data_IF_083268425462
#
_entry.id   IF_083268425462
#
_cell.length_a   1.000
_cell.length_b   1.000
_cell.length_c   1.000
_cell.angle_alpha   90.00
_cell.angle_beta   90.00
_cell.angle_gamma   90.00
#
_symmetry.space_group_name_H-M   'P 1'
#
loop_
_entity.id
_entity.type
_entity.pdbx_description
1 polymer ?
#
# COMPACT_ATOMS: atom_id res chain seq x y z
N UNK A 1 -7.31 -14.37 14.86
CA UNK A 1 -7.72 -13.51 13.96
C UNK A 1 -7.31 -13.90 12.54
N UNK A 2 -8.50 -14.02 11.45
CA UNK A 2 -8.05 -14.36 9.94
C UNK A 2 -7.63 -12.72 8.82
N UNK A 3 -6.70 -13.26 7.98
CA UNK A 3 -6.59 -12.04 7.11
C UNK A 3 -7.45 -11.67 6.22
N UNK A 4 -7.96 -10.76 6.39
CA UNK A 4 -9.07 -10.77 5.05
C UNK A 4 -8.54 -10.19 4.13
N UNK A 5 -9.35 -9.86 2.86
CA UNK A 5 -9.00 -8.85 1.70
C UNK A 5 -10.10 -7.44 1.95
N UNK A 6 -9.63 -6.43 1.74
CA UNK A 6 -9.82 -4.89 1.50
C UNK A 6 -10.18 -4.69 0.31
N UNK A 7 -11.30 -4.30 -0.77
CA UNK A 7 -11.36 -3.67 -1.99
C UNK A 7 -10.20 -2.57 -2.06
N UNK A 8 -9.69 -2.10 -2.89
CA UNK A 8 -8.95 -0.83 -2.71
C UNK A 8 -9.61 0.17 -2.61
N UNK A 9 -10.47 0.15 -3.58
CA UNK A 9 -11.49 1.68 -3.30
C UNK A 9 -11.74 1.82 -1.97
N UNK A 10 -11.62 1.19 -0.63
CA UNK A 10 -12.43 1.29 0.28
C UNK A 10 -11.21 1.77 0.91
N UNK A 11 -9.89 1.61 0.50
CA UNK A 11 -8.81 2.10 1.73
C UNK A 11 -8.22 3.32 0.80
N UNK A 12 -8.39 3.45 -0.56
CA UNK A 12 -8.95 5.50 -1.24
C UNK A 12 -9.60 5.97 -0.26
N UNK A 13 -11.08 5.21 -0.14
CA UNK A 13 -11.74 6.22 0.64
C UNK A 13 -11.90 6.55 1.41
N UNK A 14 -11.03 5.71 2.87
CA UNK A 14 -10.59 5.97 3.85
C UNK A 14 -9.79 6.59 4.04
N UNK A 15 -8.58 6.93 3.41
CA UNK A 15 -7.50 8.01 3.46
C UNK A 15 -8.14 9.07 3.06
N UNK A 16 -9.01 9.53 2.21
CA UNK A 16 -9.83 10.70 1.48
C UNK A 16 -10.88 11.44 3.08
N UNK A 17 -11.28 10.12 3.72
CA UNK A 17 -12.08 10.79 4.72
C UNK A 17 -11.47 11.16 5.65
N UNK A 18 -10.39 10.15 6.31
CA UNK A 18 -9.37 10.78 7.35
C UNK A 18 -8.82 11.89 6.85
N UNK A 19 -8.11 12.15 5.94
CA UNK A 19 -7.09 13.49 5.62
C UNK A 19 -7.83 14.66 4.76
N UNK A 20 -9.25 14.33 4.37
CA UNK A 20 -9.99 15.47 3.72
C UNK A 20 -9.81 15.72 2.41
N UNK A 21 -8.51 15.19 1.67
CA UNK A 21 -8.29 14.84 0.57
C UNK A 21 -8.07 13.66 0.23
N UNK A 22 -7.23 13.85 -1.53
CA UNK A 22 -6.48 12.17 -1.68
C UNK A 22 -5.45 13.34 -1.73
N UNK A 23 -4.57 13.63 -0.92
CA UNK A 23 -2.89 14.14 -0.83
C UNK A 23 -1.74 13.34 -0.57
N UNK A 24 -0.84 13.71 -0.95
CA UNK A 24 0.23 12.70 -0.30
C UNK A 24 0.63 11.90 -1.56
N UNK A 25 -0.17 10.76 -1.11
CA UNK A 25 0.19 9.11 -1.71
C UNK A 25 -0.64 8.26 -3.05
N UNK A 26 -1.77 9.22 -2.62
CA UNK A 26 -2.97 9.03 -3.69
C UNK A 26 -3.04 10.04 -4.25
N UNK A 27 -2.38 11.18 -4.55
CA UNK A 27 -2.57 12.54 -5.47
C UNK A 27 -2.17 12.15 -7.11
N UNK A 28 -2.49 12.61 -7.74
CA UNK A 28 -2.76 11.73 -9.17
C UNK A 28 -1.30 11.70 -9.51
N UNK A 29 -0.43 13.60 -9.17
CA UNK A 29 0.71 13.47 -9.74
C UNK A 29 1.79 12.45 -8.96
N UNK A 30 1.72 12.36 -7.51
CA UNK A 30 2.37 11.59 -6.79
C UNK A 30 2.82 10.37 -7.70
N UNK A 31 1.23 9.56 -7.59
CA UNK A 31 0.97 8.47 -8.61
C UNK A 31 1.78 8.32 -9.70
N UNK A 32 1.65 9.16 -10.99
CA UNK A 32 1.78 9.60 -11.88
C UNK A 32 3.67 9.19 -11.88
N UNK A 33 4.40 10.24 -11.03
CA UNK A 33 5.81 10.27 -10.74
C UNK A 33 6.45 8.48 -10.42
N UNK A 34 5.81 7.83 -9.99
CA UNK A 34 6.26 6.86 -10.12
C UNK A 34 5.28 5.70 -10.66
N UNK A 35 4.82 6.20 -11.30
CA UNK A 35 4.01 5.34 -12.57
C UNK A 35 3.15 3.83 -11.47
N UNK A 36 2.32 4.30 -10.41
CA UNK A 36 2.11 3.58 -9.69
C UNK A 36 1.14 2.64 -10.07
N UNK A 37 1.32 1.52 -10.01
CA UNK A 37 -0.39 0.61 -9.96
C UNK A 37 -0.34 0.15 -9.12
N UNK A 38 -1.82 0.43 -8.32
CA UNK A 38 -2.29 -0.46 -7.48
C UNK A 38 -2.86 -1.56 -7.11
N UNK A 39 -3.66 -2.31 -6.53
CA UNK A 39 -4.02 -3.61 -6.35
C UNK A 39 -5.47 -3.46 -6.52
N UNK A 40 -6.01 -4.78 -7.22
CA UNK A 40 -7.78 -4.91 -6.85
C UNK A 40 -7.72 -4.49 -5.11
N UNK A 41 -7.06 -5.28 -4.34
CA UNK A 41 -7.19 -5.27 -2.95
C UNK A 41 -6.03 -5.15 -2.19
N UNK A 42 -6.16 -4.80 -1.00
CA UNK A 42 -5.28 -5.47 0.58
C UNK A 42 -5.31 -6.51 0.96
N UNK A 43 -4.96 -6.27 2.14
CA UNK A 43 -4.98 -7.62 3.22
C UNK A 43 -5.13 -6.58 4.45
N UNK A 44 -6.25 -7.51 5.14
CA UNK A 44 -6.07 -6.98 6.73
C UNK A 44 -6.37 -7.81 7.63
N UNK A 45 -5.42 -7.56 8.92
CA UNK A 45 -5.63 -7.92 10.36
C UNK A 45 -6.19 -7.30 11.30
N UNK A 46 -7.59 -7.02 11.65
CA UNK A 46 -8.00 -5.95 12.41
C UNK A 46 -8.26 -4.64 12.32
N UNK A 47 -7.45 -4.18 12.55
CA UNK A 47 -6.96 -2.58 12.21
C UNK A 47 -6.02 -2.36 11.42
N UNK A 48 -5.62 -3.14 11.10
CA UNK A 48 -3.77 -2.89 10.34
C UNK A 48 -4.52 -3.57 9.04
N UNK A 49 -4.21 -2.54 8.01
CA UNK A 49 -4.40 -2.90 6.42
C UNK A 49 -2.63 -2.82 6.11
N UNK A 50 -2.41 -3.96 5.09
CA UNK A 50 -1.27 -3.46 4.10
C UNK A 50 -1.51 -4.20 2.55
N UNK A 51 -1.07 -3.11 1.52
CA UNK A 51 -1.10 -3.99 0.34
C UNK A 51 -0.10 -3.61 -0.67
N UNK A 52 0.14 -4.35 -1.90
CA UNK A 52 1.32 -3.87 -2.90
C UNK A 52 1.23 -3.46 -3.94
N UNK A 53 1.83 -2.58 -3.78
CA UNK A 53 2.15 -1.86 -5.44
C UNK A 53 3.29 -2.21 -6.06
N UNK A 54 3.36 -1.95 -7.40
CA UNK A 54 4.20 -1.63 -8.81
C UNK A 54 4.32 -0.38 -9.00
N UNK A 55 5.54 0.29 -8.65
CA UNK A 55 6.07 0.80 -9.19
C UNK A 55 7.51 1.40 -9.44
N UNK A 56 7.84 2.54 -9.99
CA UNK A 56 9.02 2.95 -10.58
C UNK A 56 9.37 3.59 -10.15
N UNK A 57 11.38 3.35 -10.01
CA UNK A 57 12.03 4.08 -8.99
C UNK A 57 12.94 5.33 -10.02
N UNK A 58 13.05 6.09 -9.41
CA UNK A 58 14.37 7.36 -10.31
C UNK A 58 15.26 6.83 -11.04
N UNK A 59 15.38 5.38 -10.72
CA UNK A 59 16.75 4.62 -11.19
C UNK A 59 16.27 4.20 -12.56
N UNK A 60 14.79 4.25 -13.18
CA UNK A 60 14.12 3.28 -14.30
C UNK A 60 13.98 1.75 -13.60
N UNK A 61 13.86 1.99 -12.52
CA UNK A 61 13.70 0.58 -11.94
C UNK A 61 12.61 0.14 -11.41
N UNK A 62 11.89 -0.66 -12.26
CA UNK A 62 10.31 -1.24 -11.49
C UNK A 62 10.70 -2.22 -10.68
N UNK A 63 9.70 -2.17 -9.40
CA UNK A 63 9.42 -3.30 -8.87
C UNK A 63 8.29 -3.33 -7.88
N UNK A 64 8.21 -4.01 -6.52
CA UNK A 64 6.84 -4.22 -5.93
C UNK A 64 7.35 -3.39 -4.35
N UNK A 65 6.74 -3.06 -3.75
CA UNK A 65 6.76 -2.34 -2.86
C UNK A 65 5.31 -2.77 -1.93
N UNK A 66 6.06 -2.98 -0.39
CA UNK A 66 4.75 -3.26 0.47
C UNK A 66 4.49 -2.01 1.10
N UNK A 67 3.01 -1.53 1.43
CA UNK A 67 2.44 -0.45 1.67
C UNK A 67 1.53 -0.63 2.96
N UNK A 68 1.84 -0.04 4.07
CA UNK A 68 1.14 0.21 5.65
C UNK A 68 -0.12 1.02 5.19
N UNK A 69 -1.36 0.73 5.91
CA UNK A 69 -1.79 1.70 6.03
C UNK A 69 -2.84 1.57 7.41
N UNK A 70 -2.71 2.98 8.17
CA UNK A 70 -2.76 2.84 9.64
C UNK A 70 -4.89 3.34 8.71
N UNK A 71 -5.50 2.54 9.49
CA UNK A 71 -6.65 2.95 9.55
C UNK A 71 -7.75 3.96 10.28
N UNK A 72 -6.85 4.29 11.00
CA UNK A 72 -7.66 5.69 11.92
C UNK A 72 -7.11 6.96 11.28
N UNK A 73 -5.61 6.85 11.19
CA UNK A 73 -5.55 8.70 11.07
C UNK A 73 -5.07 8.40 9.11
N UNK A 74 -5.39 7.09 8.58
CA UNK A 74 -5.13 7.56 6.77
C UNK A 74 -3.62 7.09 6.65
N UNK A 75 -2.74 7.25 7.18
CA UNK A 75 -1.38 7.45 6.83
C UNK A 75 -1.36 5.87 6.00
N UNK A 76 -0.17 6.28 4.77
CA UNK A 76 0.51 4.99 4.18
C UNK A 76 2.10 5.37 4.84
N UNK A 77 2.48 4.24 4.91
CA UNK A 77 4.19 3.69 4.95
C UNK A 77 4.75 3.29 3.63
N UNK A 78 6.33 2.93 3.59
CA UNK A 78 6.50 1.68 3.13
C UNK A 78 7.45 0.84 4.27
N UNK A 79 6.55 -0.14 4.01
CA UNK A 79 7.08 -1.37 4.98
C UNK A 79 8.09 -2.20 3.97
N UNK A 80 9.64 -1.81 4.81
CA UNK A 80 10.74 -2.63 3.93
C UNK A 80 11.67 -0.99 3.11
N UNK A 81 11.74 -2.08 1.73
CA UNK A 81 12.43 -0.78 0.86
C UNK A 81 11.81 -0.96 -0.32
N UNK A 82 11.65 0.32 -0.65
CA UNK A 82 10.76 0.93 -2.19
C UNK A 82 11.13 0.54 -3.10
N UNK A 83 10.25 -0.27 -4.04
CA UNK A 83 10.75 -0.86 -5.15
C UNK A 83 11.44 -2.66 -4.64
N UNK A 84 11.85 -3.08 -4.28
CA UNK A 84 12.79 -3.78 -3.70
C UNK A 84 12.37 -4.65 -4.57
N UNK A 85 11.38 -5.64 -4.33
CA UNK A 85 10.95 -6.74 -4.02
C UNK A 85 9.79 -7.62 -5.31
N UNK A 86 10.33 -8.40 -5.51
CA UNK A 86 9.16 -9.36 -6.77
C UNK A 86 7.97 -9.38 -6.16
N UNK A 87 6.88 -9.83 -7.34
CA UNK A 87 5.43 -9.95 -6.36
C UNK A 87 5.19 -10.68 -5.89
N UNK A 88 5.69 -12.06 -6.26
CA UNK A 88 5.33 -13.12 -4.48
C UNK A 88 5.85 -12.41 -3.66
N UNK A 89 7.21 -12.32 -3.84
CA UNK A 89 8.04 -12.06 -2.35
C UNK A 89 7.30 -10.67 -1.77
N UNK A 90 7.03 -9.64 -2.29
CA UNK A 90 5.94 -8.70 -1.76
C UNK A 90 4.89 -8.98 -0.89
N UNK A 91 4.18 -9.99 -1.70
CA UNK A 91 2.62 -10.71 -1.12
C UNK A 91 3.56 -11.61 0.15
N UNK A 92 4.50 -12.28 0.29
CA UNK A 92 5.02 -12.79 1.33
C UNK A 92 5.28 -11.76 2.49
N UNK A 93 5.85 -10.91 2.07
CA UNK A 93 6.53 -9.94 2.96
C UNK A 93 5.23 -9.03 3.48
N UNK A 94 4.25 -8.60 3.00
CA UNK A 94 2.92 -8.04 3.11
C UNK A 94 1.90 -9.04 4.38
N UNK A 95 1.91 -10.44 4.28
CA UNK A 95 1.39 -11.33 4.70
C UNK A 95 2.36 -11.36 6.64
N UNK A 96 3.31 -11.11 6.45
CA UNK A 96 4.37 -11.26 7.45
C UNK A 96 4.59 -10.20 8.23
N UNK A 97 4.18 -8.90 7.50
CA UNK A 97 4.15 -7.85 8.44
C UNK A 97 2.40 -7.82 9.17
N UNK A 98 1.55 -8.32 8.86
CA UNK A 98 0.54 -8.29 8.79
C UNK A 98 0.22 -9.45 10.37
N UNK A 99 1.49 -10.14 10.62
CA UNK A 99 1.07 -11.24 11.26
C UNK A 99 2.44 -10.96 12.64
N UNK A 100 3.44 -9.81 12.19
CA UNK A 100 4.10 -9.50 13.38
C UNK A 100 4.45 -8.17 13.94
N UNK A 101 3.59 -7.50 13.38
CA UNK A 101 3.54 -5.97 13.96
C UNK A 101 2.37 -6.06 15.07
#
# INVERSE_FOLDING_TARGET
MAITRIPMHKIVQRHRDTRGSLTDWFAEDAMAFFNTKLPESGLALGDRVAFVTRETGPSDRSGYSVRSFDWNTGAIDTVGEFCAYGRQEANAAAREYLLTA
#
